data_IF_352379479677
#
_entry.id   IF_352379479677
#
_cell.length_a   1.000
_cell.length_b   1.000
_cell.length_c   1.000
_cell.angle_alpha   90.00
_cell.angle_beta   90.00
_cell.angle_gamma   90.00
#
_symmetry.space_group_name_H-M   'P 1'
#
loop_
_entity.id
_entity.type
_entity.pdbx_description
1 polymer ?
#
# COMPACT_ATOMS: atom_id res chain seq x y z
N UNK A 1 -51.86 -35.98 17.58
CA UNK A 1 -51.47 -34.90 16.27
C UNK A 1 -51.35 -33.48 16.50
N UNK A 2 -49.97 -33.07 16.19
CA UNK A 2 -49.57 -31.80 16.07
C UNK A 2 -48.71 -31.55 15.23
N UNK A 3 -49.08 -30.88 14.07
CA UNK A 3 -47.85 -31.34 12.68
C UNK A 3 -47.07 -29.73 13.27
N UNK A 4 -45.92 -30.29 13.22
CA UNK A 4 -44.56 -29.41 13.42
C UNK A 4 -44.22 -28.97 12.23
N UNK A 5 -44.62 -27.51 11.93
CA UNK A 5 -44.28 -26.25 10.76
C UNK A 5 -42.71 -26.39 10.50
N UNK A 6 -42.36 -26.83 9.52
CA UNK A 6 -40.88 -27.27 8.66
C UNK A 6 -40.95 -25.59 8.45
N UNK A 7 -40.19 -25.01 8.98
CA UNK A 7 -40.33 -23.52 8.87
C UNK A 7 -38.22 -23.89 7.54
N UNK A 8 -38.61 -23.22 6.11
CA UNK A 8 -37.76 -23.59 5.37
C UNK A 8 -37.01 -22.07 5.66
N UNK A 9 -35.30 -22.05 6.35
CA UNK A 9 -34.92 -20.38 6.91
C UNK A 9 -33.77 -20.63 8.33
N UNK A 10 -33.16 -21.34 7.48
CA UNK A 10 -31.60 -20.70 7.76
C UNK A 10 -30.94 -21.73 7.42
N UNK A 11 -30.50 -21.26 6.14
CA UNK A 11 -29.13 -21.76 5.13
C UNK A 11 -27.83 -21.43 6.11
N UNK A 12 -27.36 -22.55 7.06
CA UNK A 12 -26.11 -22.24 8.17
C UNK A 12 -24.96 -22.41 7.19
N UNK A 13 -24.72 -20.89 6.78
CA UNK A 13 -23.95 -19.97 5.99
C UNK A 13 -22.34 -20.88 6.80
N UNK A 14 -21.87 -21.79 6.19
CA UNK A 14 -20.56 -22.49 6.98
C UNK A 14 -19.29 -21.34 7.11
N UNK A 15 -19.01 -21.37 8.99
CA UNK A 15 -17.89 -20.17 8.77
C UNK A 15 -16.73 -20.67 8.32
N UNK A 16 -16.36 -21.90 7.53
CA UNK A 16 -15.21 -22.77 7.28
C UNK A 16 -15.09 -22.58 5.74
N UNK A 17 -16.63 -22.09 5.02
CA UNK A 17 -16.37 -21.71 4.15
C UNK A 17 -15.35 -20.61 3.03
N UNK A 18 -13.96 -21.45 2.40
CA UNK A 18 -13.13 -20.69 1.80
C UNK A 18 -13.64 -19.22 1.43
N UNK A 19 -14.84 -18.90 0.87
CA UNK A 19 -15.80 -17.68 0.38
C UNK A 19 -15.97 -16.72 1.57
N UNK A 20 -16.59 -17.10 2.66
CA UNK A 20 -17.02 -16.61 4.04
C UNK A 20 -15.87 -16.01 4.16
N UNK A 21 -14.71 -16.40 4.47
CA UNK A 21 -13.13 -16.33 5.45
C UNK A 21 -12.66 -15.18 4.74
N UNK A 22 -12.88 -15.61 3.06
CA UNK A 22 -11.83 -14.41 1.92
C UNK A 22 -13.11 -13.08 2.31
N UNK A 23 -14.50 -12.83 2.75
CA UNK A 23 -15.04 -11.86 2.75
C UNK A 23 -14.55 -11.17 3.98
N UNK A 24 -14.60 -11.80 5.07
CA UNK A 24 -14.12 -11.73 6.50
C UNK A 24 -12.71 -10.96 6.55
N UNK A 25 -11.92 -11.10 5.71
CA UNK A 25 -10.37 -10.79 5.94
C UNK A 25 -10.35 -9.84 5.30
N UNK A 26 -11.25 -9.92 3.93
CA UNK A 26 -11.00 -8.32 3.21
C UNK A 26 -11.57 -7.17 3.96
N UNK A 27 -12.59 -7.38 4.69
CA UNK A 27 -13.56 -6.42 5.53
C UNK A 27 -12.27 -6.24 6.80
N UNK A 28 -11.74 -7.25 7.39
CA UNK A 28 -10.73 -7.07 8.42
C UNK A 28 -9.66 -5.72 8.13
N UNK A 29 -8.81 -6.24 6.72
CA UNK A 29 -8.32 -5.31 6.10
C UNK A 29 -8.85 -3.93 5.77
N UNK A 30 -10.02 -3.94 5.00
CA UNK A 30 -10.30 -2.55 4.83
C UNK A 30 -10.45 -1.52 6.10
N UNK A 31 -11.18 -2.50 7.41
CA UNK A 31 -10.98 -1.88 8.55
C UNK A 31 -9.94 -1.40 9.48
N UNK A 32 -8.82 -2.56 9.02
CA UNK A 32 -7.58 -2.12 9.58
C UNK A 32 -6.77 -0.86 9.10
N UNK A 33 -7.01 -0.27 7.80
CA UNK A 33 -6.79 0.81 6.51
C UNK A 33 -7.64 1.93 7.45
N UNK A 34 -9.00 2.16 7.42
CA UNK A 34 -9.43 2.89 8.22
C UNK A 34 -9.41 3.30 9.62
N UNK A 35 -8.92 2.34 10.19
CA UNK A 35 -8.17 3.01 11.78
C UNK A 35 -6.96 3.86 11.51
N UNK A 36 -5.95 3.33 10.33
CA UNK A 36 -4.81 3.84 9.91
C UNK A 36 -5.62 5.52 9.35
N UNK A 37 -6.56 5.25 8.79
CA UNK A 37 -6.85 6.52 8.23
C UNK A 37 -7.33 7.77 9.42
N UNK A 38 -7.76 7.39 10.53
CA UNK A 38 -8.69 7.81 11.42
C UNK A 38 -7.27 8.53 12.35
N UNK A 39 -6.47 7.53 12.60
CA UNK A 39 -5.14 8.05 12.79
C UNK A 39 -4.54 9.27 12.29
N UNK A 40 -4.13 9.15 11.27
CA UNK A 40 -3.57 10.25 10.62
C UNK A 40 -4.51 11.39 10.48
N UNK A 41 -5.93 11.20 10.87
CA UNK A 41 -6.60 12.42 11.01
C UNK A 41 -6.56 13.24 12.11
N UNK A 42 -6.18 12.42 13.38
CA UNK A 42 -5.74 13.03 14.65
C UNK A 42 -4.37 14.09 14.79
N UNK A 43 -3.57 13.94 13.51
CA UNK A 43 -2.21 14.42 13.48
C UNK A 43 -2.80 16.13 12.59
N UNK A 44 -2.24 16.98 14.00
CA UNK A 44 -2.02 17.86 13.76
C UNK A 44 -0.76 18.43 13.33
N UNK A 45 -0.30 19.39 12.62
CA UNK A 45 0.71 19.68 11.90
C UNK A 45 1.80 20.12 13.01
N UNK A 46 2.99 20.11 13.30
CA UNK A 46 3.66 20.11 14.12
C UNK A 46 3.51 21.75 14.37
N UNK A 47 3.08 22.31 16.02
CA UNK A 47 3.05 23.72 16.40
C UNK A 47 4.29 24.44 16.66
N UNK A 48 5.06 24.93 15.17
CA UNK A 48 6.64 25.85 15.41
C UNK A 48 6.41 27.09 15.43
N UNK A 49 6.73 28.06 16.48
CA UNK A 49 7.00 29.60 16.16
C UNK A 49 7.31 29.80 14.48
N UNK A 50 6.07 30.79 14.08
CA UNK A 50 6.22 31.02 12.85
C UNK A 50 7.72 32.18 12.26
N UNK A 51 7.90 31.55 12.00
CA UNK A 51 9.55 32.24 10.57
C UNK A 51 9.09 31.71 9.45
N UNK A 52 8.11 32.40 8.59
CA UNK A 52 7.87 32.48 7.16
C UNK A 52 8.11 30.72 6.81
N UNK A 53 6.96 30.21 7.11
CA UNK A 53 7.15 28.47 6.89
C UNK A 53 6.40 28.63 5.76
N UNK A 54 7.12 28.52 4.74
CA UNK A 54 7.00 27.41 3.30
C UNK A 54 6.84 26.20 3.66
N UNK A 55 7.44 25.44 4.84
CA UNK A 55 7.36 23.77 4.78
C UNK A 55 5.91 23.49 5.26
N UNK A 56 4.84 24.28 5.72
CA UNK A 56 3.41 23.84 6.66
C UNK A 56 3.01 23.18 5.21
N UNK A 57 3.11 23.91 4.10
CA UNK A 57 2.28 23.90 2.97
C UNK A 57 2.56 22.56 2.32
N UNK A 58 4.21 21.67 2.47
CA UNK A 58 4.07 20.64 2.32
C UNK A 58 4.26 19.09 3.04
N UNK A 59 3.85 19.62 4.15
CA UNK A 59 3.25 18.76 5.33
C UNK A 59 1.61 18.32 5.22
N UNK A 60 0.90 19.67 4.95
CA UNK A 60 -0.51 19.23 5.13
C UNK A 60 -0.38 18.85 3.53
N UNK A 61 0.18 18.97 2.67
CA UNK A 61 0.38 18.12 0.91
C UNK A 61 0.52 16.58 1.34
N UNK A 62 1.45 16.59 1.94
CA UNK A 62 1.50 15.06 2.53
C UNK A 62 0.52 14.35 3.21
N UNK A 63 0.26 14.82 4.05
CA UNK A 63 -1.14 14.64 5.26
C UNK A 63 -2.32 14.70 4.35
N UNK A 64 -2.96 15.34 3.49
CA UNK A 64 -3.82 15.06 2.26
C UNK A 64 -3.96 14.26 1.71
N UNK A 65 -2.73 13.92 1.02
CA UNK A 65 -2.51 12.51 0.28
C UNK A 65 -2.60 11.64 0.80
N UNK A 66 -2.20 11.59 1.74
CA UNK A 66 -1.85 10.10 2.85
C UNK A 66 -3.39 9.71 3.05
N UNK A 67 -4.27 10.68 3.72
CA UNK A 67 -5.71 10.40 3.80
C UNK A 67 -6.49 10.32 1.91
N UNK A 68 -6.32 10.51 1.37
CA UNK A 68 -7.12 10.74 0.10
C UNK A 68 -6.36 9.15 -0.30
N UNK A 69 -5.29 8.65 0.07
CA UNK A 69 -4.79 7.65 -0.31
C UNK A 69 -5.12 6.38 0.59
N UNK A 70 -5.55 6.54 1.72
CA UNK A 70 -6.05 5.64 2.68
C UNK A 70 -7.22 5.58 2.75
N UNK A 71 -8.60 6.68 2.41
CA UNK A 71 -9.70 6.42 1.93
C UNK A 71 -9.93 5.50 0.75
N UNK A 72 -9.41 5.95 -0.40
CA UNK A 72 -9.26 5.19 -1.47
C UNK A 72 -8.98 3.32 -1.65
N UNK A 73 -7.77 3.37 -0.88
CA UNK A 73 -7.46 2.17 -0.41
C UNK A 73 -8.52 1.09 0.16
N UNK A 74 -9.09 1.84 1.40
CA UNK A 74 -10.53 1.01 2.06
C UNK A 74 -11.46 1.05 1.46
N UNK A 75 -11.57 1.98 0.46
CA UNK A 75 -13.00 1.81 -0.44
C UNK A 75 -12.73 0.95 -1.69
N UNK A 76 -11.24 0.48 -1.81
CA UNK A 76 -10.60 -0.51 -2.99
C UNK A 76 -10.99 -1.62 -2.14
N UNK A 77 -10.42 -1.98 -1.30
CA UNK A 77 -10.85 -3.11 -0.57
C UNK A 77 -12.36 -4.11 -0.10
N UNK A 78 -13.21 -2.47 0.33
CA UNK A 78 -14.43 -3.03 0.10
C UNK A 78 -15.32 -3.04 -1.45
N UNK A 79 -15.03 -2.89 -2.35
CA UNK A 79 -15.34 -2.65 -3.52
C UNK A 79 -14.67 -4.50 -4.15
N UNK A 80 -13.55 -4.35 -3.71
CA UNK A 80 -12.96 -6.72 -3.62
C UNK A 80 -14.03 -7.37 -3.01
N UNK A 81 -14.49 -6.92 -1.74
CA UNK A 81 -15.46 -7.99 -0.91
C UNK A 81 -16.14 -7.54 -2.08
N UNK A 82 -16.83 -6.88 -1.83
CA UNK A 82 -18.43 -6.70 -3.11
C UNK A 82 -18.56 -7.32 -4.19
N UNK A 83 -17.24 -7.21 -4.96
CA UNK A 83 -17.07 -7.86 -6.23
C UNK A 83 -17.07 -9.45 -5.88
N UNK A 84 -16.08 -9.92 -4.87
CA UNK A 84 -15.92 -11.31 -4.60
C UNK A 84 -17.69 -12.32 -4.29
N UNK A 85 -18.25 -11.07 -3.42
CA UNK A 85 -19.37 -11.42 -2.67
C UNK A 85 -20.60 -11.68 -4.42
N UNK A 86 -20.35 -10.86 -5.35
CA UNK A 86 -21.33 -11.13 -6.56
C UNK A 86 -20.84 -11.91 -6.95
N UNK A 87 -19.78 -12.66 -7.48
CA UNK A 87 -19.19 -14.12 -7.72
C UNK A 87 -20.03 -15.11 -7.02
N UNK A 88 -19.84 -14.69 -5.82
CA UNK A 88 -20.16 -16.06 -4.55
C UNK A 88 -22.14 -16.21 -4.88
N UNK A 89 -22.76 -14.94 -5.16
CA UNK A 89 -23.99 -15.17 -5.31
C UNK A 89 -24.86 -15.38 -6.84
N UNK A 90 -23.26 -15.34 -7.78
CA UNK A 90 -24.15 -15.67 -9.23
C UNK A 90 -23.41 -17.49 -9.32
N UNK A 91 -22.86 -17.93 -8.11
CA UNK A 91 -22.90 -19.21 -8.36
C UNK A 91 -21.04 -19.56 -9.16
N UNK A 92 -20.65 -18.16 -9.32
CA UNK A 92 -19.38 -18.49 -10.21
C UNK A 92 -18.09 -18.63 -9.21
N UNK A 93 -18.50 -18.92 -8.15
CA UNK A 93 -17.34 -19.12 -7.01
C UNK A 93 -17.80 -20.01 -6.17
N UNK A 94 -17.68 -21.09 -4.90
CA UNK A 94 -18.05 -21.72 -4.03
C UNK A 94 -19.41 -22.54 -4.14
N UNK A 95 -19.93 -22.54 -5.51
CA UNK A 95 -21.09 -23.40 -5.97
C UNK A 95 -20.94 -24.35 -6.17
N UNK A 96 -19.30 -24.90 -6.83
CA UNK A 96 -19.22 -26.00 -7.16
C UNK A 96 -18.10 -26.59 -6.76
N UNK A 97 -18.26 -28.23 -6.27
CA UNK A 97 -17.47 -28.45 -5.33
C UNK A 97 -16.37 -29.04 -6.38
N UNK A 98 -16.13 -29.49 -7.53
CA UNK A 98 -15.11 -29.44 -8.48
C UNK A 98 -14.34 -28.48 -8.81
N UNK A 99 -14.54 -27.23 -8.06
CA UNK A 99 -13.87 -26.25 -8.45
C UNK A 99 -12.97 -25.55 -7.34
N UNK A 100 -13.52 -26.03 -6.14
CA UNK A 100 -13.70 -25.83 -4.77
C UNK A 100 -11.87 -25.34 -4.16
N UNK A 101 -11.03 -26.27 -4.77
CA UNK A 101 -9.53 -26.13 -4.84
C UNK A 101 -9.46 -24.96 -5.44
N UNK A 102 -9.28 -24.41 -6.46
CA UNK A 102 -9.58 -23.58 -7.58
C UNK A 102 -9.80 -21.80 -6.84
N UNK A 103 -11.15 -21.98 -6.39
CA UNK A 103 -11.97 -20.96 -5.66
C UNK A 103 -11.20 -20.62 -4.42
N UNK A 104 -10.45 -21.97 -3.41
CA UNK A 104 -10.01 -21.99 -2.51
C UNK A 104 -8.44 -20.98 -2.77
N UNK A 105 -7.68 -21.36 -3.53
CA UNK A 105 -6.78 -20.79 -4.17
C UNK A 105 -6.82 -19.34 -4.77
N UNK A 106 -7.76 -19.25 -5.19
CA UNK A 106 -8.20 -17.53 -5.77
C UNK A 106 -8.83 -16.88 -4.38
N UNK A 107 -9.45 -17.37 -3.57
CA UNK A 107 -9.83 -16.52 -2.61
C UNK A 107 -8.50 -16.54 -1.64
N UNK A 108 -7.80 -16.88 -1.46
CA UNK A 108 -6.49 -17.12 -0.99
C UNK A 108 -5.35 -16.00 -1.33
N UNK A 109 -5.41 -16.03 -2.60
CA UNK A 109 -4.99 -15.12 -3.34
C UNK A 109 -5.18 -13.59 -2.99
N UNK A 110 -6.54 -13.52 -2.89
CA UNK A 110 -7.54 -12.30 -3.09
C UNK A 110 -7.21 -11.66 -1.51
N UNK A 111 -6.91 -12.74 -0.48
CA UNK A 111 -6.61 -12.38 0.84
C UNK A 111 -5.16 -11.59 1.06
N UNK A 112 -4.59 -12.43 0.33
CA UNK A 112 -3.24 -11.63 0.87
C UNK A 112 -3.00 -11.02 -0.42
N UNK A 113 -3.38 -10.15 -1.76
CA UNK A 113 -3.65 -9.17 -1.89
C UNK A 113 -4.09 -8.17 -0.66
N UNK A 114 -4.94 -8.39 -0.38
CA UNK A 114 -5.80 -6.96 0.13
C UNK A 114 -5.07 -7.02 1.61
N UNK A 115 -4.21 -8.00 2.50
CA UNK A 115 -3.21 -7.82 3.63
C UNK A 115 -2.18 -7.41 3.02
N UNK A 116 -1.92 -7.39 2.00
CA UNK A 116 -0.47 -6.51 0.91
C UNK A 116 -1.01 -5.15 1.30
N UNK A 117 -2.18 -4.67 0.60
CA UNK A 117 -2.77 -3.32 0.51
C UNK A 117 -2.68 -2.72 2.19
N UNK A 118 -3.48 -3.66 2.94
CA UNK A 118 -3.45 -3.00 3.79
C UNK A 118 -2.19 -2.46 4.95
N UNK A 119 -1.07 -3.30 4.93
CA UNK A 119 0.22 -3.81 5.33
C UNK A 119 0.81 -2.15 4.72
N UNK A 120 0.74 -1.68 3.20
CA UNK A 120 1.50 -1.30 2.56
C UNK A 120 0.49 0.26 2.75
N UNK A 121 -0.49 0.44 2.94
CA UNK A 121 -1.00 1.86 3.18
C UNK A 121 -0.38 2.04 5.21
N UNK A 122 -0.66 1.07 5.94
CA UNK A 122 -0.30 1.72 7.05
C UNK A 122 1.16 1.72 7.49
N UNK A 123 2.00 1.55 6.55
CA UNK A 123 3.34 2.08 6.40
C UNK A 123 3.34 3.60 5.62
N UNK A 124 3.00 3.77 4.85
CA UNK A 124 2.62 4.98 4.15
C UNK A 124 2.10 6.47 5.40
N UNK A 125 0.98 5.86 6.05
CA UNK A 125 0.35 6.12 7.06
C UNK A 125 1.41 6.82 8.16
N UNK A 126 2.46 5.79 8.45
CA UNK A 126 3.50 5.97 9.27
C UNK A 126 4.41 6.97 8.75
N UNK A 127 4.70 6.49 7.70
CA UNK A 127 5.76 7.27 6.73
C UNK A 127 5.03 8.98 6.69
N UNK A 128 3.80 9.35 6.47
CA UNK A 128 3.31 10.43 7.14
C UNK A 128 3.45 11.18 7.70
N UNK A 129 2.98 10.17 8.73
CA UNK A 129 2.94 10.55 10.33
C UNK A 129 4.13 11.16 10.75
N UNK A 130 5.36 10.66 10.14
CA UNK A 130 6.98 11.04 10.65
C UNK A 130 6.70 11.78 9.51
N UNK A 131 6.73 12.49 8.45
CA UNK A 131 6.80 13.06 7.96
C UNK A 131 6.29 14.85 8.83
N UNK A 132 4.87 14.68 9.12
CA UNK A 132 4.20 15.65 9.85
C UNK A 132 5.05 16.16 10.75
N UNK A 133 5.87 15.49 11.45
CA UNK A 133 6.34 15.60 12.85
C UNK A 133 7.72 16.70 12.64
N UNK A 134 8.40 16.30 11.67
CA UNK A 134 9.72 16.69 11.17
C UNK A 134 10.16 16.05 11.07
N UNK A 135 9.98 14.52 11.40
CA UNK A 135 11.13 13.00 10.78
C UNK A 135 11.16 12.65 9.58
N UNK A 136 11.11 13.81 8.51
CA UNK A 136 10.21 13.31 7.00
C UNK A 136 11.62 12.52 6.66
N UNK A 137 11.43 11.26 6.17
CA UNK A 137 12.01 10.75 5.09
C UNK A 137 11.20 10.32 3.68
N UNK A 138 11.75 11.83 2.85
CA UNK A 138 11.00 11.36 1.40
C UNK A 138 11.17 10.37 0.80
N UNK A 139 12.30 9.39 0.99
CA UNK A 139 12.30 7.90 0.51
C UNK A 139 11.20 7.56 0.94
N UNK A 140 11.48 7.27 2.33
CA UNK A 140 10.20 6.30 3.16
C UNK A 140 9.22 6.72 2.44
N UNK A 141 8.56 7.74 2.19
CA UNK A 141 7.01 8.25 1.82
C UNK A 141 7.12 8.17 0.59
N UNK A 142 7.96 7.95 -0.31
CA UNK A 142 7.73 7.82 -2.14
C UNK A 142 7.71 5.83 -1.54
N UNK A 143 8.82 5.65 -1.25
CA UNK A 143 9.04 3.95 -1.27
C UNK A 143 7.19 3.37 -0.90
N UNK A 144 6.93 3.96 0.30
CA UNK A 144 5.66 3.74 0.29
C UNK A 144 4.14 3.60 -0.19
N UNK A 145 4.12 4.97 -0.84
CA UNK A 145 3.82 5.32 -1.54
C UNK A 145 3.86 4.69 -3.09
N UNK A 146 4.59 3.85 -3.60
CA UNK A 146 4.77 2.59 -4.80
C UNK A 146 4.28 1.89 -4.42
N UNK A 147 4.67 1.37 -2.92
CA UNK A 147 3.77 -0.24 -2.52
C UNK A 147 2.46 -0.04 -2.92
N UNK A 148 1.83 0.59 -2.02
CA UNK A 148 0.78 1.23 -1.89
C UNK A 148 -0.36 1.04 -3.55
N UNK A 149 0.57 1.63 -4.26
CA UNK A 149 0.29 1.60 -6.06
C UNK A 149 0.19 -0.16 -6.52
N UNK A 150 1.61 -0.65 -5.71
CA UNK A 150 1.78 -1.77 -6.75
C UNK A 150 0.77 -2.56 -6.10
N UNK A 151 0.65 -2.98 -5.07
CA UNK A 151 -0.12 -3.97 -4.12
C UNK A 151 -1.56 -3.25 -4.66
N UNK A 152 -2.26 -2.71 -5.21
CA UNK A 152 -2.83 -2.16 -5.47
C UNK A 152 -4.02 -2.53 -6.78
N UNK A 153 -2.14 -2.12 -7.73
CA UNK A 153 -2.49 -3.23 -8.97
C UNK A 153 -3.00 -4.73 -8.53
N UNK A 154 -2.23 -5.61 -7.65
CA UNK A 154 -2.24 -6.58 -7.98
C UNK A 154 -3.71 -7.18 -7.02
N UNK A 155 -3.74 -6.44 -6.70
CA UNK A 155 -5.46 -6.76 -5.61
C UNK A 155 -6.62 -6.42 -6.73
N UNK A 156 -6.30 -5.33 -8.10
CA UNK A 156 -7.17 -5.53 -9.13
C UNK A 156 -7.06 -6.59 -10.12
N UNK A 157 -6.03 -7.14 -10.36
CA UNK A 157 -5.60 -8.11 -11.06
C UNK A 157 -6.40 -9.48 -10.28
N UNK A 158 -6.12 -9.73 -9.20
CA UNK A 158 -6.24 -10.86 -8.58
C UNK A 158 -7.94 -11.11 -8.55
N UNK A 159 -8.67 -9.81 -8.04
CA UNK A 159 -10.27 -9.67 -8.75
C UNK A 159 -10.81 -9.92 -9.88
N UNK A 160 -9.68 -9.61 -10.96
CA UNK A 160 -10.27 -9.98 -12.73
C UNK A 160 -10.19 -11.45 -12.83
N UNK A 161 -9.52 -12.01 -11.80
CA UNK A 161 -9.35 -13.39 -12.49
C UNK A 161 -10.56 -14.09 -12.83
N UNK A 162 -11.59 -13.86 -11.76
CA UNK A 162 -12.90 -14.95 -11.53
C UNK A 162 -13.70 -13.59 -12.23
N UNK A 163 -13.75 -12.18 -11.63
CA UNK A 163 -15.05 -11.62 -11.82
C UNK A 163 -15.49 -10.66 -13.14
N UNK A 164 -16.43 -10.46 -13.66
CA UNK A 164 -17.08 -9.81 -14.50
C UNK A 164 -16.40 -8.34 -14.78
N UNK A 165 -15.69 -8.03 -15.64
CA UNK A 165 -15.07 -6.57 -16.23
C UNK A 165 -16.23 -5.74 -15.76
N UNK A 166 -17.55 -5.99 -16.61
CA UNK A 166 -18.87 -4.85 -16.28
C UNK A 166 -19.71 -4.97 -15.17
N UNK A 167 -19.04 -5.68 -13.89
CA UNK A 167 -20.07 -5.45 -13.13
C UNK A 167 -20.17 -3.79 -12.35
N UNK A 168 -20.72 -3.66 -11.79
CA UNK A 168 -20.92 -2.83 -10.96
C UNK A 168 -19.57 -2.57 -9.99
N UNK A 169 -19.94 -3.51 -8.80
CA UNK A 169 -18.47 -3.86 -8.23
C UNK A 169 -17.22 -3.80 -8.79
N UNK A 170 -16.96 -4.37 -9.64
CA UNK A 170 -15.96 -4.18 -11.05
C UNK A 170 -15.44 -2.87 -10.96
N UNK A 171 -16.35 -2.05 -11.43
CA UNK A 171 -16.58 -0.84 -12.13
C UNK A 171 -15.78 0.56 -10.70
N UNK A 172 -16.81 -0.04 -9.51
CA UNK A 172 -16.46 0.75 -8.42
C UNK A 172 -14.89 0.17 -7.90
N UNK A 173 -14.47 -0.88 -8.29
CA UNK A 173 -12.91 -1.45 -7.63
C UNK A 173 -12.39 -0.94 -8.76
N UNK A 174 -12.27 -0.97 -9.87
CA UNK A 174 -11.56 0.30 -10.75
C UNK A 174 -11.01 1.37 -10.90
N UNK A 175 -12.54 2.48 -10.61
CA UNK A 175 -12.31 3.62 -9.94
C UNK A 175 -11.40 3.56 -8.80
N UNK A 176 -11.90 3.23 -7.47
CA UNK A 176 -11.11 3.41 -6.26
C UNK A 176 -9.63 2.80 -6.57
N UNK A 177 -9.02 1.70 -7.59
CA UNK A 177 -7.52 1.87 -7.99
C UNK A 177 -7.08 2.81 -8.53
N UNK A 178 -8.18 3.20 -9.79
CA UNK A 178 -7.52 4.67 -10.38
C UNK A 178 -7.51 5.94 -9.40
N UNK A 179 -7.79 6.01 -8.23
CA UNK A 179 -7.84 7.16 -7.37
C UNK A 179 -6.79 6.76 -6.69
N UNK A 180 -6.45 5.62 -6.24
CA UNK A 180 -5.00 5.43 -5.53
C UNK A 180 -4.18 5.60 -6.40
N UNK A 181 -3.78 4.98 -7.28
CA UNK A 181 -2.92 5.61 -8.74
C UNK A 181 -2.57 7.08 -8.66
N UNK A 182 -3.43 7.68 -8.51
CA UNK A 182 -3.41 9.08 -8.87
C UNK A 182 -2.75 9.90 -7.45
N UNK A 183 -3.64 9.65 -6.58
CA UNK A 183 -2.88 10.33 -5.49
C UNK A 183 -1.18 9.64 -4.81
N UNK A 184 -1.13 8.37 -5.23
CA UNK A 184 0.22 8.15 -4.91
C UNK A 184 1.03 8.43 -5.73
N UNK A 185 0.72 8.55 -7.00
CA UNK A 185 1.23 9.65 -7.89
C UNK A 185 1.52 11.16 -7.99
N UNK A 186 0.47 12.02 -7.19
CA UNK A 186 0.65 13.02 -6.56
C UNK A 186 1.38 13.23 -5.25
N UNK A 187 1.34 12.69 -4.56
CA UNK A 187 2.31 11.83 -2.92
C UNK A 187 3.30 11.67 -3.51
N UNK A 188 3.92 11.28 -4.60
CA UNK A 188 5.28 10.76 -5.37
C UNK A 188 6.01 12.01 -5.72
N UNK A 189 5.67 12.89 -6.22
CA UNK A 189 6.22 14.07 -7.10
C UNK A 189 6.40 15.54 -6.02
N UNK A 190 5.09 15.87 -4.98
CA UNK A 190 5.35 15.96 -3.80
C UNK A 190 6.61 15.73 -2.78
N UNK A 191 6.51 14.56 -2.75
CA UNK A 191 7.86 14.42 -2.01
C UNK A 191 9.34 14.53 -2.96
N UNK A 192 8.95 14.27 -3.65
CA UNK A 192 10.13 14.34 -4.70
C UNK A 192 10.83 15.60 -4.82
N UNK A 193 9.91 17.03 -5.04
CA UNK A 193 9.86 18.50 -5.30
C UNK A 193 10.38 19.01 -3.58
N UNK A 194 10.14 17.91 -2.35
CA UNK A 194 10.82 18.31 -0.91
C UNK A 194 11.91 18.17 -0.80
N UNK A 195 12.29 17.01 -1.26
CA UNK A 195 13.71 16.40 -1.66
C UNK A 195 14.43 17.05 -1.80
N UNK A 196 14.58 17.66 -3.30
CA UNK A 196 15.21 18.72 -4.41
C UNK A 196 15.24 20.16 -3.48
N UNK A 197 13.91 20.60 -2.95
CA UNK A 197 13.99 21.98 -2.28
C UNK A 197 15.10 21.88 -0.94
N UNK A 198 15.37 20.82 -0.52
CA UNK A 198 16.08 20.82 0.55
C UNK A 198 17.82 20.55 0.28
N UNK A 199 17.52 20.22 -1.20
CA UNK A 199 19.32 19.99 -1.74
C UNK A 199 19.78 21.14 -1.93
N UNK A 200 18.92 22.14 -2.65
CA UNK A 200 19.17 23.56 -3.10
C UNK A 200 19.85 24.64 -1.62
N UNK A 201 19.56 24.15 -0.36
CA UNK A 201 19.39 25.09 1.19
C UNK A 201 21.28 24.75 1.67
N UNK A 202 22.02 23.22 1.38
CA UNK A 202 22.68 22.81 1.49
C UNK A 202 23.94 23.51 0.71
N UNK A 203 23.83 23.93 -0.68
CA UNK A 203 24.63 23.92 -1.63
C UNK A 203 25.65 25.25 -1.48
N UNK A 204 25.01 26.05 -0.61
CA UNK A 204 25.82 27.46 -0.35
C UNK A 204 26.38 27.85 0.68
N UNK A 205 27.52 27.25 1.16
CA UNK A 205 28.88 28.05 1.60
C UNK A 205 30.29 27.71 1.12
N UNK A 206 30.55 28.36 -0.02
CA UNK A 206 31.71 28.42 -0.48
C UNK A 206 32.50 29.79 0.18
N UNK A 207 33.17 30.12 1.35
CA UNK A 207 34.27 30.68 1.71
C UNK A 207 35.59 30.05 2.23
N UNK A 208 36.17 30.35 0.60
CA UNK A 208 37.73 30.89 0.34
C UNK A 208 38.77 30.76 1.90
N UNK A 209 39.30 29.01 1.51
CA UNK A 209 41.04 28.99 1.89
C UNK A 209 41.51 27.72 1.68
N UNK A 210 41.95 28.09 0.49
CA UNK A 210 43.14 26.91 -0.31
C UNK A 210 43.34 25.63 0.56
N UNK A 211 43.84 25.75 1.82
CA UNK A 211 44.00 24.30 2.12
C UNK A 211 42.77 24.20 3.26
N UNK A 212 41.53 24.87 3.43
CA UNK A 212 40.63 23.88 3.73
C UNK A 212 39.67 23.38 2.68
N UNK A 213 39.91 23.81 1.38
CA UNK A 213 39.96 22.42 0.25
C UNK A 213 40.21 21.83 -0.29
N UNK A 214 41.17 20.98 0.51
CA UNK A 214 41.59 19.37 0.12
C UNK A 214 41.10 19.03 1.29
N UNK A 215 40.93 19.67 2.52
CA UNK A 215 40.26 19.03 3.75
C UNK A 215 38.64 18.77 3.29
N UNK A 216 38.18 19.67 3.02
CA UNK A 216 36.83 19.77 2.29
C UNK A 216 36.12 18.35 1.09
N UNK A 217 37.54 18.34 -0.12
CA UNK A 217 37.23 17.81 -1.01
C UNK A 217 37.72 16.36 -0.20
N UNK A 218 38.80 15.98 0.99
CA UNK A 218 38.89 14.44 1.57
C UNK A 218 37.13 14.26 2.09
N UNK A 219 36.92 15.28 2.96
CA UNK A 219 35.68 14.51 3.10
C UNK A 219 34.14 14.60 2.84
N UNK A 220 34.32 15.05 1.50
CA UNK A 220 33.47 14.54 0.15
C UNK A 220 33.80 13.18 -0.29
N UNK A 221 34.80 13.12 -0.58
CA UNK A 221 35.45 12.04 -0.91
C UNK A 221 35.00 10.78 -0.24
N UNK A 222 35.76 11.24 1.22
CA UNK A 222 34.93 9.90 2.36
C UNK A 222 33.39 9.89 2.63
N UNK A 223 32.97 10.87 2.38
CA UNK A 223 31.16 11.19 2.80
C UNK A 223 30.78 9.96 0.92
N UNK A 224 31.06 10.35 -0.14
CA UNK A 224 30.81 9.79 -1.25
C UNK A 224 31.30 8.35 -1.16
N UNK A 225 31.91 7.66 -0.64
CA UNK A 225 32.63 6.14 -0.29
C UNK A 225 31.82 6.05 0.56
N UNK A 226 31.68 6.36 1.54
CA UNK A 226 30.41 5.64 2.81
C UNK A 226 28.87 6.37 1.95
N UNK A 227 28.51 6.46 1.62
CA UNK A 227 27.19 6.54 0.69
C UNK A 227 26.98 5.52 -0.10
N UNK A 228 28.03 5.49 -0.88
CA UNK A 228 28.40 4.11 -2.17
C UNK A 228 28.51 2.59 -1.42
N UNK A 229 29.04 2.40 0.12
CA UNK A 229 28.86 1.07 0.73
C UNK A 229 27.28 0.95 1.32
N UNK A 230 27.15 2.60 1.90
CA UNK A 230 25.40 2.35 2.19
C UNK A 230 24.65 1.97 1.10
N UNK A 231 24.57 2.31 0.01
CA UNK A 231 23.91 2.13 -1.15
C UNK A 231 23.97 0.61 -1.52
N UNK A 232 25.42 -0.15 -1.68
CA UNK A 232 25.59 -1.67 -1.83
C UNK A 232 24.84 -1.74 -0.89
N UNK A 233 25.03 -1.79 0.65
CA UNK A 233 24.37 -2.61 1.48
C UNK A 233 22.53 -2.67 1.41
N UNK A 234 21.95 -1.48 0.93
CA UNK A 234 21.02 -1.30 1.00
C UNK A 234 20.49 -1.93 -0.17
N UNK A 235 21.49 -2.40 -1.14
CA UNK A 235 20.77 -2.93 -2.70
C UNK A 235 20.83 -4.63 -2.01
N UNK A 236 21.49 -4.73 -1.74
CA UNK A 236 22.40 -6.59 -1.14
C UNK A 236 20.49 -6.93 0.02
N UNK A 237 20.29 -5.99 0.44
CA UNK A 237 19.28 -6.57 1.74
C UNK A 237 17.93 -6.29 0.78
N UNK A 238 17.78 -5.21 -0.25
CA UNK A 238 16.73 -5.44 -1.23
C UNK A 238 16.79 -6.80 -2.13
N UNK A 239 17.84 -7.01 -2.56
CA UNK A 239 17.70 -8.26 -3.54
C UNK A 239 17.50 -9.22 -2.47
N UNK A 240 17.88 -9.30 -1.19
CA UNK A 240 17.69 -10.64 -0.35
C UNK A 240 15.91 -10.43 0.10
N UNK A 241 15.22 -9.81 0.33
CA UNK A 241 13.45 -8.67 0.94
C UNK A 241 13.04 -9.81 -0.78
N UNK A 242 13.72 -9.24 -1.90
CA UNK A 242 12.53 -10.00 -3.24
C UNK A 242 13.00 -11.19 -3.17
N UNK A 243 14.00 -12.08 -3.38
CA UNK A 243 14.10 -13.09 -2.89
C UNK A 243 13.53 -14.34 -1.76
N UNK A 244 12.98 -13.92 -0.77
CA UNK A 244 11.82 -13.78 -0.07
C UNK A 244 10.65 -13.44 -0.69
N UNK A 245 10.48 -12.89 -1.21
CA UNK A 245 8.74 -12.32 -1.69
C UNK A 245 8.65 -13.90 -2.64
N UNK A 246 9.84 -14.26 -3.23
CA UNK A 246 9.89 -15.00 -4.60
C UNK A 246 9.45 -16.71 -4.08
N UNK A 247 10.65 -16.98 -3.01
CA UNK A 247 10.01 -17.88 -2.22
C UNK A 247 8.36 -18.06 -1.79
N UNK A 248 7.75 -17.55 -1.37
CA UNK A 248 6.25 -17.38 -1.13
C UNK A 248 5.39 -17.11 -2.31
N UNK A 249 5.97 -16.88 -3.28
CA UNK A 249 4.72 -17.58 -4.53
C UNK A 249 4.86 -18.87 -4.56
N UNK A 250 3.28 -19.22 -5.26
CA UNK A 250 3.22 -20.68 -5.53
C UNK A 250 4.17 -21.18 -6.41
N UNK A 251 4.50 -22.49 -6.33
CA UNK A 251 5.78 -23.01 -7.13
C UNK A 251 4.93 -23.43 -8.76
N UNK A 252 4.00 -23.18 -8.84
CA UNK A 252 3.63 -23.07 -10.37
C UNK A 252 4.18 -21.86 -11.36
N UNK A 253 4.58 -20.86 -10.93
CA UNK A 253 5.48 -19.81 -11.83
C UNK A 253 6.74 -20.31 -11.90
N UNK A 254 7.53 -21.13 -11.60
CA UNK A 254 8.99 -21.15 -11.52
C UNK A 254 9.12 -21.84 -12.96
N UNK A 255 9.04 -20.86 -14.12
CA UNK A 255 9.75 -21.37 -15.24
C UNK A 255 11.18 -22.29 -14.87
N UNK A 256 11.55 -23.04 -15.24
CA UNK A 256 12.55 -23.89 -15.52
C UNK A 256 13.58 -23.01 -16.48
N UNK A 257 14.43 -21.88 -15.99
CA UNK A 257 15.78 -21.72 -16.98
C UNK A 257 16.67 -22.67 -16.40
N UNK A 258 16.62 -23.86 -17.70
CA UNK A 258 17.77 -24.26 -17.74
C UNK A 258 18.57 -23.60 -19.10
#
# INVERSE_FOLDING_TARGET
>A
MSAFDLLPGSESVDPEDPTVIAETELLGAAASIEAAAKKLEQLKPRAKPKQADETLDFEEQILEAAKSIAAATSALVKSASAAQRELVAQGKVGSNIANAVDDGQWSQGLISAARMVAAATSSLCEAANASVQGHASEEKLISSAKQVAASTAQLLVACKVKADCDSEAMRRLQAAGNAVKRASDNLVKAAQKAAFDKTEDDSVVVKTKFVGGIAQIIAAQEEMLRKERELEEARKKLAQIRQQQYKFLPSELREDEG
#
